data_IF_312952179758
#
_entry.id   IF_312952179758
#
_cell.length_a   1.000
_cell.length_b   1.000
_cell.length_c   1.000
_cell.angle_alpha   90.00
_cell.angle_beta   90.00
_cell.angle_gamma   90.00
#
_symmetry.space_group_name_H-M   'P 1'
#
loop_
_entity.id
_entity.type
_entity.pdbx_description
1 polymer ?
#
# COMPACT_ATOMS: atom_id res chain seq x y z
N UNK A 1 18.15 -28.98 -14.25
CA UNK A 1 17.32 -28.36 -15.20
C UNK A 1 15.88 -27.49 -14.46
N UNK A 2 15.95 -26.44 -13.92
CA UNK A 2 15.21 -25.57 -12.73
C UNK A 2 13.83 -25.67 -13.91
N UNK A 3 13.37 -26.02 -13.90
CA UNK A 3 11.77 -26.11 -13.77
C UNK A 3 11.45 -24.77 -14.08
N UNK A 4 10.80 -24.02 -15.09
CA UNK A 4 10.92 -22.57 -14.59
C UNK A 4 9.53 -22.19 -14.45
N UNK A 5 9.25 -21.81 -13.17
CA UNK A 5 8.15 -21.51 -12.28
C UNK A 5 8.71 -20.31 -12.02
N UNK A 6 7.89 -19.30 -11.88
CA UNK A 6 7.84 -17.82 -11.22
C UNK A 6 8.80 -17.70 -9.99
N UNK A 7 9.59 -17.13 -9.66
CA UNK A 7 10.19 -17.04 -8.63
C UNK A 7 9.01 -16.48 -7.21
N UNK A 8 9.45 -16.98 -6.23
CA UNK A 8 8.49 -16.21 -4.98
C UNK A 8 9.00 -15.10 -4.81
N UNK A 9 7.70 -14.28 -3.98
CA UNK A 9 7.81 -12.71 -4.54
C UNK A 9 6.81 -12.58 -3.08
N UNK A 10 6.83 -11.66 -2.35
CA UNK A 10 6.39 -11.14 -0.91
C UNK A 10 5.74 -9.95 -1.21
N UNK A 11 4.42 -9.56 -1.67
CA UNK A 11 3.73 -8.10 -1.63
C UNK A 11 3.21 -7.75 -0.43
N UNK A 12 3.38 -6.98 0.04
CA UNK A 12 2.91 -6.07 0.99
C UNK A 12 1.62 -5.42 0.81
N UNK A 13 0.86 -6.10 1.51
CA UNK A 13 -0.82 -5.88 1.31
C UNK A 13 -1.63 -4.88 2.55
N UNK A 14 -1.49 -3.74 2.07
CA UNK A 14 -2.10 -3.12 3.27
C UNK A 14 -3.94 -3.02 3.18
N UNK A 15 -4.16 -3.48 2.17
CA UNK A 15 -5.96 -3.30 2.25
C UNK A 15 -6.22 -2.18 1.25
N UNK A 16 -5.10 -1.48 1.32
CA UNK A 16 -5.79 0.24 0.71
C UNK A 16 -5.73 -0.28 -1.39
N UNK A 17 -6.14 0.49 -1.89
CA UNK A 17 -6.44 0.40 -3.81
C UNK A 17 -5.00 0.14 -4.18
N UNK A 18 -4.15 0.62 -3.45
CA UNK A 18 -2.40 0.91 -4.75
C UNK A 18 -1.88 -0.71 -4.52
N UNK A 19 -2.01 -0.98 -3.40
CA UNK A 19 -1.37 -2.15 -2.60
C UNK A 19 -2.26 -3.07 -3.54
N UNK A 20 -3.51 -3.32 -3.64
CA UNK A 20 -4.55 -4.68 -4.34
C UNK A 20 -4.09 -4.53 -5.85
N UNK A 21 -4.01 -3.40 -6.66
CA UNK A 21 -3.36 -3.43 -7.81
C UNK A 21 -2.27 -3.67 -8.02
N UNK A 22 -1.22 -3.55 -7.18
CA UNK A 22 0.32 -3.97 -6.88
C UNK A 22 0.44 -5.76 -6.92
N UNK A 23 -0.32 -5.64 -6.42
CA UNK A 23 0.07 -7.30 -5.71
C UNK A 23 -0.74 -8.06 -6.98
N UNK A 24 -1.58 -8.08 -7.77
CA UNK A 24 -2.22 -7.82 -8.63
C UNK A 24 -1.47 -8.06 -9.90
N UNK A 25 -0.86 -6.42 -10.31
CA UNK A 25 -0.03 -7.01 -10.89
C UNK A 25 1.39 -7.63 -10.93
N UNK A 26 1.64 -7.99 -9.75
CA UNK A 26 3.01 -8.70 -9.49
C UNK A 26 2.92 -10.47 -9.59
N UNK A 27 1.45 -10.53 -9.63
CA UNK A 27 1.88 -11.96 -10.19
C UNK A 27 1.91 -12.56 -11.68
N UNK A 28 2.47 -11.69 -12.52
CA UNK A 28 2.83 -11.99 -13.63
C UNK A 28 4.27 -12.23 -13.68
N UNK A 29 4.98 -12.02 -13.08
CA UNK A 29 6.29 -12.22 -12.45
C UNK A 29 6.80 -13.28 -10.99
N UNK A 30 5.70 -12.91 -10.38
CA UNK A 30 6.30 -13.63 -9.30
C UNK A 30 5.13 -14.32 -8.87
N UNK A 31 5.39 -15.99 -7.73
CA UNK A 31 4.41 -16.34 -7.37
C UNK A 31 4.50 -15.91 -5.88
N UNK A 32 3.03 -15.36 -5.44
CA UNK A 32 3.42 -14.52 -4.21
C UNK A 32 3.24 -14.75 -2.67
N UNK A 33 3.80 -14.55 -2.02
CA UNK A 33 3.15 -14.45 -0.66
C UNK A 33 2.65 -12.96 -0.36
N UNK A 34 1.40 -13.38 0.65
CA UNK A 34 0.77 -12.00 1.04
C UNK A 34 1.83 -11.47 2.51
N UNK A 35 1.69 -10.14 3.10
CA UNK A 35 2.08 -9.29 4.15
C UNK A 35 1.63 -8.52 4.39
N UNK A 36 0.82 -8.62 6.12
CA UNK A 36 -0.12 -7.49 5.98
C UNK A 36 0.45 -7.24 7.37
N UNK A 37 0.56 -5.79 8.23
CA UNK A 37 1.12 -5.52 8.85
C UNK A 37 0.13 -4.57 9.64
N UNK A 38 -0.15 -4.84 11.35
CA UNK A 38 -0.71 -3.79 12.32
C UNK A 38 0.02 -3.28 12.85
N UNK A 39 -0.53 -2.06 12.58
CA UNK A 39 0.57 -0.88 13.61
C UNK A 39 -0.17 -0.14 14.62
N UNK A 40 -1.30 -0.64 14.62
CA UNK A 40 -1.81 0.40 15.69
C UNK A 40 -3.10 1.72 15.01
N UNK A 41 -2.83 1.12 13.48
CA UNK A 41 -3.85 2.56 12.78
C UNK A 41 -5.33 2.30 13.13
N UNK A 42 -6.08 3.34 12.89
CA UNK A 42 -7.41 3.19 13.14
C UNK A 42 -8.55 2.36 12.40
N UNK A 43 -7.99 2.07 11.49
CA UNK A 43 -8.80 0.76 10.35
C UNK A 43 -7.84 -0.55 10.17
N UNK A 44 -7.53 -0.66 11.22
CA UNK A 44 -6.92 -2.15 11.30
C UNK A 44 -7.69 -3.23 10.92
N UNK A 45 -8.93 -2.81 11.76
CA UNK A 45 -9.65 -4.21 11.23
C UNK A 45 -10.31 -4.33 9.74
N UNK A 46 -10.81 -3.47 9.27
CA UNK A 46 -11.43 -2.97 7.77
C UNK A 46 -10.00 -3.41 6.91
N UNK A 47 -8.75 -3.08 7.02
CA UNK A 47 -7.38 -3.21 6.16
C UNK A 47 -7.01 -4.54 6.10
N UNK A 48 -7.11 -5.10 7.40
CA UNK A 48 -7.00 -6.85 7.30
C UNK A 48 -7.83 -7.40 7.03
N UNK A 49 -9.21 -7.08 6.97
CA UNK A 49 -10.40 -7.68 6.30
C UNK A 49 -10.49 -7.77 4.76
N UNK A 50 -9.79 -6.35 4.41
CA UNK A 50 -9.63 -6.13 2.90
C UNK A 50 -8.47 -7.22 2.44
N UNK A 51 -7.17 -7.33 3.50
CA UNK A 51 -5.78 -8.08 3.10
C UNK A 51 -6.98 -9.68 2.74
N UNK A 52 -7.52 -10.01 3.36
CA UNK A 52 -8.28 -11.46 3.37
C UNK A 52 -8.88 -11.27 2.23
N UNK A 53 -9.89 -10.69 1.71
CA UNK A 53 -10.42 -10.51 0.56
C UNK A 53 -9.46 -10.16 -0.80
N UNK A 54 -8.10 -9.71 -0.64
CA UNK A 54 -6.87 -9.67 -1.43
C UNK A 54 -6.18 -11.14 -1.82
N UNK A 55 -6.33 -11.66 -0.71
CA UNK A 55 -5.92 -12.99 -0.93
C UNK A 55 -6.75 -14.19 -1.50
N UNK A 56 -7.99 -14.26 -1.02
CA UNK A 56 -8.83 -15.09 -1.50
C UNK A 56 -8.97 -15.00 -3.15
N UNK A 57 -8.94 -13.43 -3.54
CA UNK A 57 -8.99 -13.18 -5.25
C UNK A 57 -7.58 -13.36 -5.67
N UNK A 58 -6.66 -13.26 -5.24
CA UNK A 58 -5.27 -13.84 -5.88
C UNK A 58 -4.80 -15.40 -5.48
N UNK A 59 -6.27 -16.21 -5.03
CA UNK A 59 -6.04 -17.53 -4.61
C UNK A 59 -4.84 -17.88 -4.02
N UNK A 60 -3.55 -17.09 -2.99
CA UNK A 60 -2.50 -17.35 -2.36
C UNK A 60 -3.13 -18.12 -1.07
N UNK A 61 -2.42 -19.22 -0.93
CA UNK A 61 -2.48 -20.37 0.15
C UNK A 61 -2.49 -20.04 1.59
N UNK A 62 -3.09 -20.37 2.11
CA UNK A 62 -2.68 -19.75 3.82
C UNK A 62 -1.24 -19.83 4.54
N UNK A 63 -0.87 -21.09 4.09
CA UNK A 63 0.83 -21.15 4.22
C UNK A 63 1.74 -20.19 3.73
N UNK A 64 0.94 -19.38 2.59
CA UNK A 64 2.25 -17.83 1.77
C UNK A 64 0.76 -16.55 2.55
N UNK A 65 0.60 -16.73 3.49
CA UNK A 65 0.14 -15.25 4.09
C UNK A 65 0.48 -15.18 5.80
N UNK A 66 0.82 -14.23 5.96
CA UNK A 66 1.39 -13.51 7.11
C UNK A 66 0.91 -12.11 7.34
N UNK A 67 0.54 -12.22 8.68
CA UNK A 67 -0.08 -10.96 9.39
C UNK A 67 0.87 -10.72 10.74
N UNK A 68 0.99 -9.60 10.50
CA UNK A 68 2.35 -9.23 11.94
C UNK A 68 1.76 -7.93 12.79
N UNK A 69 1.54 -8.04 13.93
CA UNK A 69 1.30 -6.82 14.93
C UNK A 69 2.56 -6.24 15.58
N UNK A 70 3.00 -4.61 15.12
CA UNK A 70 3.41 -4.33 15.53
C UNK A 70 3.45 -2.77 15.96
N UNK A 71 2.20 -2.85 17.09
CA UNK A 71 1.47 -1.89 17.75
C UNK A 71 2.32 -0.54 18.24
N UNK A 72 3.43 -1.06 18.88
CA UNK A 72 4.42 -0.61 19.18
C UNK A 72 4.70 1.24 18.25
N UNK A 73 4.64 1.16 17.32
CA UNK A 73 4.47 2.28 16.52
C UNK A 73 3.16 3.48 17.28
N UNK A 74 1.90 2.94 17.53
CA UNK A 74 1.27 3.79 18.29
C UNK A 74 1.91 4.23 19.68
N UNK A 75 2.41 3.34 20.16
CA UNK A 75 3.41 4.11 21.50
C UNK A 75 4.19 4.86 21.34
N UNK A 76 5.03 5.01 19.97
CA UNK A 76 5.91 5.90 19.49
C UNK A 76 4.94 7.14 19.57
N UNK A 77 3.94 7.28 19.03
CA UNK A 77 2.52 8.56 18.33
C UNK A 77 3.10 9.25 17.29
N UNK A 78 3.24 10.40 17.38
CA UNK A 78 2.91 11.46 16.34
C UNK A 78 2.24 11.26 14.99
N UNK A 79 1.47 10.59 14.72
CA UNK A 79 0.54 10.64 13.61
C UNK A 79 -1.14 10.25 13.54
N UNK A 80 -2.20 11.34 13.10
CA UNK A 80 -3.12 11.29 13.04
C UNK A 80 -3.95 9.29 12.41
N UNK A 81 -2.77 8.84 12.64
CA UNK A 81 -3.20 7.48 11.87
C UNK A 81 -3.12 6.68 13.09
N UNK A 82 -2.32 6.58 14.16
CA UNK A 82 -2.52 5.87 15.33
C UNK A 82 -2.68 6.53 16.37
N UNK A 83 -2.71 7.38 16.87
CA UNK A 83 -3.20 8.56 18.35
C UNK A 83 -4.38 9.17 17.68
N UNK A 84 -5.48 8.51 18.74
CA UNK A 84 -6.84 9.00 18.28
C UNK A 84 -7.21 10.76 18.91
N UNK A 85 -6.14 10.95 20.02
CA UNK A 85 -6.22 12.53 20.24
C UNK A 85 -5.82 13.31 19.28
N UNK A 86 -5.07 13.08 17.93
CA UNK A 86 -4.94 13.77 16.58
C UNK A 86 -6.16 13.93 16.13
N UNK A 87 -6.93 14.71 15.61
CA UNK A 87 -8.26 14.46 14.75
C UNK A 87 -7.25 13.93 13.33
N UNK A 88 -8.13 13.56 11.95
CA UNK A 88 -7.71 13.51 10.63
C UNK A 88 -8.24 14.41 10.13
N UNK A 89 -7.27 15.11 9.60
CA UNK A 89 -7.81 16.47 9.15
C UNK A 89 -8.83 15.90 7.80
N UNK A 90 -9.26 17.34 7.21
CA UNK A 90 -10.26 17.23 6.11
C UNK A 90 -8.77 17.38 4.88
N UNK A 91 -9.59 16.62 3.70
CA UNK A 91 -8.30 16.90 2.43
C UNK A 91 -7.70 18.43 2.25
N UNK A 92 -6.68 18.48 1.81
CA UNK A 92 -5.87 19.49 1.30
C UNK A 92 -4.61 19.29 0.44
N UNK A 93 -4.98 18.90 -0.82
CA UNK A 93 -4.29 18.75 -1.70
C UNK A 93 -3.26 19.61 -2.61
N UNK A 94 -3.51 20.43 -1.57
CA UNK A 94 -2.49 21.30 -1.93
C UNK A 94 -1.65 21.60 -1.13
N UNK A 95 -1.68 20.57 -0.15
CA UNK A 95 -0.36 20.92 1.07
C UNK A 95 0.61 20.88 0.80
N UNK A 96 1.93 21.78 1.16
CA UNK A 96 3.32 21.54 1.33
C UNK A 96 3.87 20.83 2.74
N UNK A 97 4.41 19.86 2.51
CA UNK A 97 5.10 19.38 3.58
C UNK A 97 4.66 18.06 4.24
N UNK A 98 5.16 17.39 4.76
CA UNK A 98 4.93 16.25 5.71
C UNK A 98 3.55 16.39 6.33
N UNK A 99 2.26 15.22 5.99
CA UNK A 99 1.33 15.76 6.36
C UNK A 99 0.63 14.92 7.91
N UNK A 100 0.17 15.47 8.97
CA UNK A 100 0.37 14.76 9.89
C UNK A 100 -0.45 13.18 10.38
N UNK A 101 -0.28 12.65 9.48
CA UNK A 101 -1.29 11.15 8.86
C UNK A 101 0.40 10.57 8.68
N UNK A 102 1.47 11.15 8.02
CA UNK A 102 2.55 10.23 8.43
C UNK A 102 2.89 9.73 9.79
N UNK A 103 3.02 8.45 9.86
CA UNK A 103 3.72 7.65 10.60
C UNK A 103 4.88 7.27 10.80
N UNK A 104 5.74 8.14 11.49
CA UNK A 104 7.33 8.19 11.38
C UNK A 104 8.12 7.04 10.65
N UNK A 105 8.40 6.59 9.71
CA UNK A 105 9.54 5.74 9.31
C UNK A 105 9.19 4.26 8.92
N UNK A 106 7.53 4.28 9.16
CA UNK A 106 6.72 2.71 9.13
C UNK A 106 6.94 1.73 7.80
N UNK A 107 7.22 2.57 6.33
CA UNK A 107 7.68 1.77 5.81
C UNK A 107 8.85 1.11 5.71
N UNK A 108 9.80 1.79 6.10
CA UNK A 108 11.13 0.74 6.83
C UNK A 108 10.92 -0.47 7.59
N UNK A 109 10.07 -0.37 8.67
CA UNK A 109 9.26 -1.45 9.52
C UNK A 109 8.56 -2.45 8.92
N UNK A 110 7.76 -2.33 7.78
CA UNK A 110 7.67 -3.03 6.65
C UNK A 110 8.36 -3.92 6.25
N UNK A 111 9.25 -2.76 5.56
CA UNK A 111 10.05 -4.04 4.47
C UNK A 111 11.37 -4.60 5.50
N UNK A 112 11.35 -4.00 6.74
CA UNK A 112 12.25 -4.85 7.39
C UNK A 112 12.08 -6.32 7.58
N UNK A 113 10.16 -6.20 8.11
CA UNK A 113 9.63 -7.33 8.76
C UNK A 113 9.40 -8.37 6.97
N UNK A 114 9.30 -7.79 5.98
CA UNK A 114 9.44 -8.74 4.82
C UNK A 114 10.54 -9.45 4.84
N UNK A 115 11.50 -8.76 4.86
CA UNK A 115 13.38 -9.00 4.47
C UNK A 115 13.64 -10.00 5.26
N UNK A 116 13.14 -10.16 6.36
CA UNK A 116 12.93 -11.43 7.49
C UNK A 116 12.21 -12.04 7.15
N UNK A 117 11.22 -12.49 6.64
CA UNK A 117 10.42 -13.50 6.09
C UNK A 117 11.05 -14.02 4.72
N UNK A 118 11.36 -12.90 4.13
CA UNK A 118 11.96 -13.20 1.91
C UNK A 118 13.01 -14.26 2.86
N UNK A 119 14.19 -14.17 3.69
CA UNK A 119 15.59 -15.19 3.99
C UNK A 119 14.60 -16.59 4.67
N UNK A 120 13.50 -16.55 5.24
CA UNK A 120 13.04 -18.16 5.59
C UNK A 120 12.47 -18.63 5.04
N UNK A 121 11.64 -17.80 3.82
CA UNK A 121 10.71 -19.16 2.52
C UNK A 121 11.53 -18.49 1.52
N UNK A 122 12.66 -17.66 1.38
CA UNK A 122 13.68 -18.12 0.02
C UNK A 122 13.35 -16.88 -1.42
N UNK A 123 12.03 -15.85 -0.50
CA UNK A 123 11.57 -15.24 -1.80
C UNK A 123 12.72 -14.10 -2.12
N UNK A 124 12.63 -13.96 -3.61
CA UNK A 124 13.62 -13.04 -4.15
C UNK A 124 13.13 -11.55 -3.91
N UNK A 125 11.70 -11.63 -4.39
CA UNK A 125 11.56 -10.02 -4.52
C UNK A 125 10.18 -9.84 -3.65
N UNK A 126 10.16 -8.85 -2.93
CA UNK A 126 9.59 -7.90 -2.23
C UNK A 126 8.76 -6.34 -2.73
N UNK A 127 7.84 -6.36 -2.81
CA UNK A 127 6.53 -5.73 -3.62
C UNK A 127 5.87 -4.83 -2.61
N UNK A 128 6.17 -3.42 -2.77
CA UNK A 128 5.36 -2.45 -2.29
C UNK A 128 4.49 -1.65 -2.42
N UNK A 129 3.77 -0.89 -2.40
CA UNK A 129 2.66 -0.46 -3.40
C UNK A 129 2.54 1.29 -3.72
N UNK A 130 3.94 1.92 -3.32
CA UNK A 130 4.60 3.01 -2.71
C UNK A 130 3.98 3.95 -3.74
N UNK A 131 3.56 4.99 -4.29
CA UNK A 131 3.69 6.06 -5.13
C UNK A 131 4.23 7.55 -4.17
N UNK A 132 5.23 7.98 -5.24
CA UNK A 132 5.56 9.23 -4.58
C UNK A 132 4.69 10.08 -5.73
N UNK A 133 4.84 9.81 -7.03
CA UNK A 133 4.33 11.58 -7.82
C UNK A 133 2.61 11.62 -7.61
N UNK A 134 2.07 10.94 -7.32
CA UNK A 134 0.85 11.32 -6.76
C UNK A 134 0.04 11.01 -5.24
N UNK A 135 0.74 11.06 -4.19
CA UNK A 135 0.89 10.80 -3.01
C UNK A 135 0.47 11.80 -1.84
N UNK A 136 0.49 11.33 -0.53
CA UNK A 136 0.46 12.29 0.61
C UNK A 136 1.81 13.34 0.95
N UNK A 137 2.75 12.86 0.32
CA UNK A 137 3.93 13.52 0.79
C UNK A 137 4.81 12.78 1.93
N UNK A 138 4.62 11.58 2.04
CA UNK A 138 5.84 10.49 2.85
C UNK A 138 7.05 10.37 2.72
N UNK A 139 7.66 10.74 3.36
CA UNK A 139 9.73 10.58 2.87
C UNK A 139 10.10 9.17 2.56
N UNK A 140 9.21 8.45 3.43
CA UNK A 140 9.45 7.03 3.06
C UNK A 140 8.51 5.97 2.30
N UNK A 141 8.24 6.69 1.09
CA UNK A 141 7.72 6.71 -0.14
C UNK A 141 8.30 7.03 -1.42
N UNK A 142 9.67 8.05 -1.26
CA UNK A 142 10.39 8.25 -2.09
C UNK A 142 11.45 7.18 -2.90
N UNK A 143 11.70 7.61 -4.53
CA UNK A 143 12.74 6.32 -5.27
C UNK A 143 13.84 6.39 -4.16
N UNK A 144 14.41 7.41 -3.64
CA UNK A 144 15.47 7.38 -2.95
C UNK A 144 15.80 6.26 -1.76
N UNK A 145 14.36 6.73 -0.97
CA UNK A 145 14.43 5.58 0.81
C UNK A 145 14.55 4.37 -0.29
N UNK A 146 13.92 3.62 -1.16
CA UNK A 146 13.87 2.26 -1.60
C UNK A 146 15.43 1.95 -2.31
N UNK A 147 15.79 2.86 -3.10
CA UNK A 147 17.67 2.88 -3.21
C UNK A 147 18.13 2.43 -2.10
N UNK A 148 17.79 3.27 -0.72
CA UNK A 148 18.62 2.84 0.02
C UNK A 148 18.67 1.96 0.92
N UNK A 149 16.81 1.59 1.28
CA UNK A 149 16.79 0.41 1.59
C UNK A 149 17.58 -1.36 0.78
N UNK A 150 17.24 -1.05 -0.31
CA UNK A 150 18.19 -2.02 -1.35
C UNK A 150 19.74 -2.66 -0.68
N UNK A 151 20.48 -1.32 -1.04
CA UNK A 151 21.79 -0.96 -0.36
C UNK A 151 22.19 -1.80 1.43
N UNK A 152 21.17 -1.30 1.79
CA UNK A 152 20.89 -1.96 3.43
C UNK A 152 20.97 -3.54 3.11
N UNK A 153 19.65 -3.79 2.61
CA UNK A 153 19.41 -5.58 2.22
C UNK A 153 20.59 -6.22 1.73
N UNK A 154 21.07 -5.60 0.56
CA UNK A 154 22.59 -6.41 0.15
C UNK A 154 23.23 -6.47 0.93
N UNK A 155 23.92 -5.74 1.97
CA UNK A 155 24.95 -5.65 3.31
C UNK A 155 24.72 -6.68 4.07
N UNK A 156 23.20 -6.18 4.69
CA UNK A 156 22.90 -7.34 5.43
C UNK A 156 21.89 -8.01 5.83
N UNK A 157 21.75 -8.56 4.62
CA UNK A 157 21.48 -10.14 4.08
C UNK A 157 22.23 -10.89 4.09
N UNK A 158 21.75 -12.63 4.74
CA UNK A 158 23.05 -13.60 4.17
C UNK A 158 23.66 -13.81 2.34
N UNK A 159 24.50 -14.20 2.35
CA UNK A 159 25.81 -14.07 1.40
C UNK A 159 24.45 -14.32 0.17
N UNK A 160 24.23 -14.18 -1.14
CA UNK A 160 23.83 -14.70 -1.68
C UNK A 160 22.14 -14.74 -2.13
N UNK A 161 21.60 -14.08 -0.96
CA UNK A 161 20.29 -14.19 -0.61
C UNK A 161 19.47 -13.42 -1.96
N UNK A 162 20.37 -11.92 -2.66
CA UNK A 162 19.71 -11.62 -3.52
C UNK A 162 18.01 -11.11 -3.54
N UNK A 163 17.86 -10.70 -2.08
CA UNK A 163 16.75 -10.23 -2.11
C UNK A 163 16.56 -8.51 -2.34
N UNK A 164 15.64 -8.30 -2.96
CA UNK A 164 15.21 -7.15 -3.59
C UNK A 164 14.37 -6.05 -3.32
N UNK A 165 14.17 -5.08 -2.73
CA UNK A 165 12.32 -4.38 -2.89
C UNK A 165 12.30 -3.82 -3.43
N UNK A 166 11.08 -3.78 -4.20
CA UNK A 166 10.74 -2.98 -5.42
C UNK A 166 9.16 -2.47 -5.25
N UNK A 167 9.24 -1.17 -5.74
CA UNK A 167 7.72 -0.45 -5.29
C UNK A 167 7.79 -0.21 -6.98
N UNK A 168 6.86 -0.59 -7.61
CA UNK A 168 6.57 -1.05 -9.56
C UNK A 168 5.60 0.33 -9.38
N UNK A 169 4.94 0.97 -8.52
CA UNK A 169 3.97 2.23 -9.11
C UNK A 169 4.57 3.69 -8.68
N UNK A 170 5.69 3.53 -7.77
CA UNK A 170 6.70 4.83 -7.33
C UNK A 170 6.79 5.99 -8.27
N UNK A 171 7.01 5.98 -9.31
CA UNK A 171 6.60 6.98 -10.52
C UNK A 171 5.43 7.07 -11.01
N UNK A 172 3.99 6.39 -10.69
CA UNK A 172 3.09 6.50 -11.40
C UNK A 172 1.83 7.46 -11.02
N UNK A 173 0.93 7.85 -11.20
CA UNK A 173 -0.13 8.55 -11.06
C UNK A 173 -1.00 7.88 -10.20
N UNK A 174 -1.78 8.25 -9.48
CA UNK A 174 -2.90 7.06 -9.14
C UNK A 174 -4.04 7.06 -10.05
N UNK A 175 -4.39 7.85 -10.92
CA UNK A 175 -5.09 7.45 -12.14
C UNK A 175 -4.56 6.11 -13.39
N UNK A 176 -3.12 6.29 -13.28
CA UNK A 176 -2.68 4.66 -14.13
C UNK A 176 -2.80 3.93 -13.63
N UNK A 177 -2.80 3.84 -12.00
CA UNK A 177 -3.22 2.67 -11.38
C UNK A 177 -4.40 2.58 -11.61
N UNK A 178 -5.37 3.41 -11.37
CA UNK A 178 -6.96 2.84 -11.35
C UNK A 178 -7.17 2.10 -13.02
N UNK A 179 -6.09 2.87 -13.99
CA UNK A 179 -6.44 2.35 -15.41
C UNK A 179 -6.04 0.92 -15.68
N UNK A 180 -4.95 0.78 -14.84
CA UNK A 180 -4.41 -0.55 -14.82
C UNK A 180 -4.60 -1.60 -14.18
N UNK A 181 -5.11 -0.89 -13.13
CA UNK A 181 -6.33 -2.21 -12.17
C UNK A 181 -7.38 -2.77 -12.84
N UNK A 182 -8.26 -1.39 -13.55
CA UNK A 182 -9.49 -1.61 -14.46
C UNK A 182 -8.84 -3.13 -15.32
N UNK A 183 -7.82 -2.52 -16.54
CA UNK A 183 -7.58 -3.40 -17.07
C UNK A 183 -7.21 -4.58 -17.16
N UNK A 184 -6.86 -5.08 -15.59
CA UNK A 184 -6.85 -6.86 -15.04
C UNK A 184 -7.41 -6.90 -14.59
N UNK A 185 -8.95 -6.28 -14.23
CA UNK A 185 -10.17 -6.57 -13.74
C UNK A 185 -10.13 -6.84 -12.24
N UNK A 186 -9.74 -5.70 -11.32
CA UNK A 186 -9.23 -5.74 -10.29
C UNK A 186 -10.49 -5.25 -9.59
N UNK A 187 -10.60 -6.02 -8.28
CA UNK A 187 -11.80 -6.19 -7.18
C UNK A 187 -11.91 -4.74 -6.35
N UNK A 188 -11.82 -3.55 -6.93
CA UNK A 188 -11.33 -2.40 -6.22
C UNK A 188 -12.49 -2.35 -4.82
N UNK A 189 -14.13 -3.29 -4.96
CA UNK A 189 -15.09 -2.66 -4.14
C UNK A 189 -14.32 -3.29 -2.80
N UNK A 190 -13.02 -4.64 -2.97
CA UNK A 190 -12.95 -5.18 -1.89
C UNK A 190 -11.02 -4.40 -1.55
N UNK A 191 -10.96 -3.17 -1.28
CA UNK A 191 -10.15 -2.32 -1.43
C UNK A 191 -10.46 -1.10 0.23
N UNK A 192 -9.99 -0.65 1.02
CA UNK A 192 -9.96 0.29 1.55
C UNK A 192 -9.17 1.98 1.70
N UNK A 193 -9.13 2.48 1.55
CA UNK A 193 -8.14 3.75 1.39
C UNK A 193 -8.33 4.89 2.72
N UNK A 194 -9.90 4.76 3.21
CA UNK A 194 -10.34 5.87 4.30
C UNK A 194 -9.20 5.66 5.29
N UNK A 195 -9.04 6.98 5.93
CA UNK A 195 -8.28 6.79 7.41
C UNK A 195 -9.61 6.84 8.74
N UNK A 196 -10.65 6.19 7.91
CA UNK A 196 -11.88 5.46 9.19
C UNK A 196 -12.42 4.56 9.11
N UNK A 197 -12.79 4.21 9.73
CA UNK A 197 -13.48 3.04 9.91
C UNK A 197 -14.98 3.12 9.74
N UNK A 198 -15.36 2.07 9.43
CA UNK A 198 -17.20 2.44 8.74
C UNK A 198 -17.30 1.38 7.76
N UNK A 199 -18.85 1.34 7.42
CA UNK A 199 -19.67 0.93 6.09
C UNK A 199 -19.34 1.56 4.75
N UNK A 200 -19.00 3.03 5.17
CA UNK A 200 -18.76 3.99 4.47
C UNK A 200 -17.61 4.70 4.69
N UNK A 201 -17.29 5.02 3.20
CA UNK A 201 -15.87 6.01 3.25
C UNK A 201 -16.10 7.00 3.59
N UNK A 202 -15.44 7.75 4.20
CA UNK A 202 -15.87 9.77 4.52
C UNK A 202 -16.14 10.41 3.39
N UNK A 203 -15.25 10.60 2.35
CA UNK A 203 -15.09 10.69 1.07
C UNK A 203 -14.41 12.13 1.57
N UNK A 204 -13.61 12.84 2.37
CA UNK A 204 -13.55 13.78 3.24
C UNK A 204 -11.79 13.92 3.30
N UNK A 205 -11.15 12.80 3.42
CA UNK A 205 -9.79 12.60 4.01
C UNK A 205 -8.97 12.58 2.62
N UNK A 206 -7.35 12.95 3.51
CA UNK A 206 -6.65 13.21 2.30
C UNK A 206 -6.35 11.73 1.04
N UNK A 207 -6.50 10.27 1.81
CA UNK A 207 -6.92 9.32 0.90
C UNK A 207 -8.19 9.31 0.19
N UNK A 208 -9.23 9.61 0.97
CA UNK A 208 -10.34 9.66 0.41
C UNK A 208 -10.43 10.16 -1.25
N UNK A 209 -9.68 12.12 -0.90
CA UNK A 209 -9.73 12.50 -2.02
C UNK A 209 -8.72 12.17 -3.12
N UNK A 210 -7.61 11.93 -2.53
CA UNK A 210 -6.52 11.20 -3.84
C UNK A 210 -7.40 9.99 -4.57
N UNK A 211 -8.10 9.05 -3.90
CA UNK A 211 -8.96 7.80 -4.52
C UNK A 211 -9.39 8.68 -5.71
N UNK A 212 -11.22 9.13 -4.97
CA UNK A 212 -11.88 9.61 -5.77
C UNK A 212 -11.42 11.06 -6.84
N UNK A 213 -10.11 11.50 -6.79
CA UNK A 213 -9.72 12.37 -8.04
C UNK A 213 -9.20 10.84 -8.82
N UNK A 214 -8.14 10.21 -8.55
CA UNK A 214 -7.95 8.95 -9.36
C UNK A 214 -8.98 8.23 -10.43
N UNK A 215 -10.32 7.97 -9.47
CA UNK A 215 -10.87 7.43 -10.36
C UNK A 215 -11.69 8.44 -11.46
N UNK A 216 -12.09 9.41 -11.24
CA UNK A 216 -12.48 10.50 -11.71
C UNK A 216 -11.96 11.12 -12.93
N UNK A 217 -9.88 11.28 -12.43
CA UNK A 217 -9.14 11.14 -13.87
C UNK A 217 -8.96 9.93 -14.62
N UNK A 218 -9.07 8.96 -14.31
CA UNK A 218 -9.43 7.52 -14.88
C UNK A 218 -10.65 7.36 -15.83
N UNK A 219 -11.75 8.42 -15.92
CA UNK A 219 -13.15 8.28 -16.45
C UNK A 219 -13.39 6.74 -15.95
N UNK A 220 -13.40 5.88 -14.39
CA UNK A 220 -13.85 4.91 -14.16
C UNK A 220 -14.83 5.48 -12.87
N UNK A 221 -16.05 4.40 -12.73
CA UNK A 221 -16.68 4.84 -11.18
C UNK A 221 -16.02 4.33 -10.14
N UNK A 222 -15.70 4.59 -8.87
CA UNK A 222 -14.94 4.01 -8.15
C UNK A 222 -16.33 3.10 -6.99
N UNK A 223 -16.14 2.33 -7.00
CA UNK A 223 -17.63 1.05 -6.62
C UNK A 223 -17.82 1.49 -5.46
N UNK A 224 -16.58 1.80 -4.61
CA UNK A 224 -16.77 2.60 -2.84
C UNK A 224 -17.74 3.44 -2.51
N UNK A 225 -18.53 2.48 -1.58
CA UNK A 225 -19.73 3.67 -0.78
C UNK A 225 -19.20 4.54 -0.21
N UNK A 226 -19.58 5.71 -0.33
CA UNK A 226 -19.45 7.12 0.60
C UNK A 226 -20.10 8.04 1.42
N UNK A 227 -19.68 8.58 2.61
CA UNK A 227 -20.82 9.47 3.27
C UNK A 227 -20.66 10.67 2.56
N UNK A 228 -19.96 10.86 1.42
CA UNK A 228 -19.87 12.10 0.70
C UNK A 228 -18.93 12.08 -0.01
N UNK A 229 -19.16 12.86 -1.33
CA UNK A 229 -18.66 12.22 -2.37
C UNK A 229 -17.99 13.95 -3.19
N UNK A 230 -17.42 14.35 -2.93
CA UNK A 230 -16.81 15.71 -3.12
C UNK A 230 -16.23 15.58 -4.76
N UNK A 231 -16.68 16.50 -5.51
CA UNK A 231 -15.66 16.21 -7.22
C UNK A 231 -13.99 17.29 -6.63
N UNK A 232 -13.13 15.77 -6.73
CA UNK A 232 -11.23 16.48 -6.25
C UNK A 232 -10.91 16.20 -7.69
N UNK A 233 -11.74 16.58 -9.21
CA UNK A 233 -11.00 16.12 -9.95
C UNK A 233 -9.93 17.59 -10.08
N UNK A 234 -9.11 17.31 -11.39
CA UNK A 234 -8.21 18.42 -11.39
C UNK A 234 -9.24 19.12 -12.60
N UNK A 235 -9.46 20.84 -12.33
CA UNK A 235 -9.69 21.26 -13.33
C UNK A 235 -8.90 21.55 -14.45
N UNK A 236 -9.11 21.25 -15.69
CA UNK A 236 -8.26 21.56 -16.96
C UNK A 236 -7.79 22.66 -16.73
N UNK A 237 -6.64 23.27 -17.12
CA UNK A 237 -6.50 24.64 -17.12
C UNK A 237 -6.38 24.65 -18.78
N UNK A 238 -7.85 25.69 -18.98
CA UNK A 238 -7.88 26.06 -20.21
C UNK A 238 -6.65 26.94 -20.95
#
# INVERSE_FOLDING_TARGET
MTTGGKPLGIALVSGGMDSLVMAEFCTRESNLALLHVNYGQRTESRELSCFHAVAEHLKVPTRRRLVVDIGYLAQIGGSALTDDRIDVPKADLARRGIPVTYVPFRNAHLVAIAVSWAEVIGAKNIYIGAVAADSSGYPDCRPEFFEAMNEAIRRGTKEGSGIVVKAPFVHLMKKDIVLMGKSMGVPFERSWSCYREGEKACGTCDSCALRLRAFAEAGVPDPLPYETRPDYARKSSS
#
